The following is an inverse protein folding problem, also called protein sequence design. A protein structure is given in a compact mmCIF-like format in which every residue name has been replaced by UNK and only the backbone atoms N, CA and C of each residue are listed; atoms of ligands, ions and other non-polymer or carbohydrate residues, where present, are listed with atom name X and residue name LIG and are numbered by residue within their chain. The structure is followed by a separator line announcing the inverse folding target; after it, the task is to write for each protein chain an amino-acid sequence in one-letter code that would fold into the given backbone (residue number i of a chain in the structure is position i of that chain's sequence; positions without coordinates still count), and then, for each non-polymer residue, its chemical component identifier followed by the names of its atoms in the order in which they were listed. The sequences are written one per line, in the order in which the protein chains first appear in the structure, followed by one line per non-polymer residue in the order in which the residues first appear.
data_IF_546833785804
#
_entry.id   IF_546833785804
#
_cell.length_a   1.000
_cell.length_b   1.000
_cell.length_c   1.000
_cell.angle_alpha   90.00
_cell.angle_beta   90.00
_cell.angle_gamma   90.00
#
_symmetry.space_group_name_H-M   'P 1'
#
loop_
_entity.id
_entity.type
_entity.pdbx_description
1 polymer ?
#
# COMPACT_ATOMS: atom_id res chain seq x y z
N UNK A 1 -2.55 -4.99 -13.91
CA UNK A 1 -2.48 -5.49 -12.51
C UNK A 1 -0.42 -5.23 -11.15
N UNK A 2 -0.55 -4.70 -10.49
CA UNK A 2 0.70 -4.72 -10.18
C UNK A 2 1.07 -5.70 -8.88
N UNK A 3 2.79 -6.52 -9.64
CA UNK A 3 2.66 -7.77 -8.54
C UNK A 3 3.66 -7.12 -7.07
N UNK A 4 3.47 -7.78 -6.58
CA UNK A 4 4.28 -7.63 -4.61
C UNK A 4 5.54 -7.81 -5.14
N UNK A 5 5.73 -8.54 -5.85
CA UNK A 5 7.33 -8.81 -6.50
C UNK A 5 7.99 -7.80 -6.59
N UNK A 6 7.30 -6.55 -7.64
CA UNK A 6 7.73 -5.66 -8.16
C UNK A 6 8.06 -4.31 -6.46
N UNK A 7 7.48 -4.82 -5.62
CA UNK A 7 7.49 -4.09 -4.42
C UNK A 7 8.36 -4.13 -3.18
N UNK A 8 8.87 -3.39 -2.54
CA UNK A 8 9.64 -3.17 -1.39
C UNK A 8 9.52 -2.36 -0.39
N UNK A 9 9.77 -2.89 0.78
CA UNK A 9 9.02 -1.88 1.75
C UNK A 9 10.45 -0.42 1.80
N UNK A 10 9.49 0.45 1.88
CA UNK A 10 10.08 2.28 1.95
C UNK A 10 9.46 2.08 0.52
N UNK A 11 9.01 1.58 -0.14
CA UNK A 11 8.36 2.38 -1.19
C UNK A 11 6.88 2.66 -1.06
N UNK A 12 6.55 3.63 -2.00
CA UNK A 12 5.07 4.47 -1.59
C UNK A 12 4.25 4.25 -2.86
N UNK A 13 2.84 3.67 -2.56
CA UNK A 13 2.13 3.01 -2.90
C UNK A 13 0.80 4.07 -3.25
N UNK A 14 0.16 4.53 -4.27
CA UNK A 14 -1.13 5.00 -4.51
C UNK A 14 -2.11 3.71 -4.35
N UNK A 15 -3.04 3.87 -3.60
CA UNK A 15 -4.62 2.25 -3.70
C UNK A 15 -6.03 3.02 -4.00
N UNK A 16 -6.47 2.47 -4.19
CA UNK A 16 -7.86 2.65 -4.60
C UNK A 16 -8.66 3.78 -3.63
N UNK A 17 -9.25 4.75 -4.35
CA UNK A 17 -9.61 5.57 -3.09
C UNK A 17 -9.37 6.52 -3.07
N UNK A 18 -8.20 7.11 -3.42
CA UNK A 18 -6.76 8.04 -3.43
C UNK A 18 -6.56 8.02 -2.12
N UNK A 19 -5.57 6.45 -1.70
CA UNK A 19 -5.07 6.47 -0.39
C UNK A 19 -3.60 6.55 -0.71
N UNK A 20 -2.87 7.12 -0.18
CA UNK A 20 -1.43 6.69 -0.63
C UNK A 20 -0.54 6.25 0.55
N UNK A 21 -0.14 4.93 0.53
CA UNK A 21 0.38 4.51 1.84
C UNK A 21 2.15 4.22 1.39
N UNK A 22 2.64 3.71 2.48
CA UNK A 22 3.63 3.40 2.67
C UNK A 22 4.12 1.63 2.92
N UNK A 23 4.70 0.98 1.80
CA UNK A 23 5.10 -0.11 2.43
C UNK A 23 5.40 -0.32 3.90
N UNK A 24 5.69 -1.34 4.71
CA UNK A 24 6.24 -1.38 5.65
C UNK A 24 6.98 -2.63 5.78
N UNK A 25 6.04 -3.53 5.34
CA UNK A 25 6.35 -5.05 4.97
C UNK A 25 5.58 -6.37 4.22
N UNK A 26 6.43 -7.06 3.29
CA UNK A 26 5.86 -7.63 2.18
C UNK A 26 5.31 -9.33 2.86
N UNK A 27 3.93 -9.54 3.23
CA UNK A 27 3.48 -10.38 3.59
C UNK A 27 3.81 -11.73 2.33
N UNK A 28 3.35 -11.61 1.98
CA UNK A 28 3.23 -12.89 0.65
C UNK A 28 3.31 -12.35 -1.14
N UNK A 29 2.68 -12.76 -2.06
CA UNK A 29 2.54 -12.37 -3.17
C UNK A 29 1.27 -11.77 -3.35
N UNK A 30 0.29 -11.55 -2.09
CA UNK A 30 -0.98 -10.92 -2.18
C UNK A 30 -0.86 -10.11 -1.60
N UNK A 31 -0.32 -10.12 -0.60
CA UNK A 31 -0.55 -8.71 0.68
C UNK A 31 0.64 -8.30 1.15
N UNK A 32 0.54 -7.11 1.79
CA UNK A 32 1.66 -6.36 1.87
C UNK A 32 0.76 -5.21 3.34
N UNK A 33 2.19 -5.31 4.39
CA UNK A 33 1.55 -4.11 4.98
C UNK A 33 2.38 -3.31 4.92
N UNK A 34 1.25 -2.41 4.98
CA UNK A 34 1.73 -0.96 5.06
C UNK A 34 0.94 0.21 5.70
N UNK A 35 1.74 1.33 5.98
CA UNK A 35 1.02 2.91 6.65
C UNK A 35 0.57 3.53 5.89
N UNK A 36 -0.98 3.66 6.45
CA UNK A 36 -1.34 5.28 5.46
C UNK A 36 -0.67 6.56 5.26
N UNK A 37 -0.16 7.16 4.60
CA UNK A 37 0.47 8.26 4.72
C UNK A 37 -1.03 9.88 4.77
N UNK A 38 -1.93 9.21 3.40
CA UNK A 38 -2.57 10.25 2.53
C UNK A 38 -4.13 9.24 2.66
N UNK A 39 -5.15 9.89 2.99
CA UNK A 39 -6.41 9.03 3.31
C UNK A 39 -7.14 10.30 3.00
N UNK A 40 -8.48 10.55 1.65
CA UNK A 40 -9.39 11.57 1.64
C UNK A 40 -9.89 11.99 3.26
N UNK A 41 -10.65 10.69 3.37
CA UNK A 41 -11.81 10.66 4.77
C UNK A 41 -11.42 10.03 6.00
N UNK A 42 -10.21 9.59 5.72
CA UNK A 42 -9.43 9.39 7.03
C UNK A 42 -8.43 9.08 8.08
N UNK A 43 -8.18 9.01 8.74
CA UNK A 43 -6.86 8.90 9.52
C UNK A 43 -5.68 8.40 8.82
N UNK A 44 -4.50 9.27 8.99
CA UNK A 44 -2.91 8.68 8.68
C UNK A 44 -2.53 7.78 9.73
N UNK A 45 -1.33 7.31 9.40
CA UNK A 45 -0.58 6.07 10.39
C UNK A 45 -0.88 5.44 11.02
N UNK A 46 -1.99 4.99 10.69
CA UNK A 46 -2.60 3.26 11.15
C UNK A 46 -1.49 2.35 10.07
N UNK A 47 -1.64 1.13 10.27
CA UNK A 47 -1.19 0.06 9.24
C UNK A 47 -2.36 -0.47 9.30
N UNK A 48 -2.20 -1.12 8.15
CA UNK A 48 -3.18 -1.96 7.44
C UNK A 48 -2.69 -3.24 6.35
N UNK A 49 -3.30 -4.02 6.33
CA UNK A 49 -2.82 -4.73 4.99
C UNK A 49 -3.61 -4.80 3.61
N UNK A 50 -2.61 -4.56 2.56
CA UNK A 50 -3.11 -4.33 1.58
C UNK A 50 -3.16 -5.10 0.80
N UNK A 51 -4.09 -5.49 -0.39
CA UNK A 51 -3.93 -6.64 -1.48
C UNK A 51 -3.44 -6.26 -2.47
N UNK A 52 -2.99 -6.80 -3.33
CA UNK A 52 -2.09 -6.46 -4.20
C UNK A 52 -3.17 -5.67 -5.48
N UNK A 53 -4.47 -6.06 -5.70
CA UNK A 53 -5.39 -5.72 -6.23
C UNK A 53 -5.60 -4.50 -6.07
N UNK A 54 -5.55 -3.72 -4.97
CA UNK A 54 -5.61 -2.48 -4.37
C UNK A 54 -4.95 -1.45 -4.73
N UNK A 55 -3.63 -1.72 -4.99
CA UNK A 55 -2.87 -0.90 -6.01
C UNK A 55 -2.75 -0.44 -7.22
N UNK A 56 -2.68 0.90 -7.16
CA UNK A 56 -3.06 1.93 -8.27
C UNK A 56 -1.92 2.04 -9.10
N UNK A 57 -0.80 2.19 -8.12
CA UNK A 57 0.43 2.72 -8.81
C UNK A 57 1.44 2.79 -7.70
N UNK A 58 2.95 2.37 -8.48
CA UNK A 58 4.11 2.49 -7.58
C UNK A 58 4.53 3.56 -7.34
N UNK A 59 4.93 4.66 -6.64
CA UNK A 59 5.13 5.99 -6.61
C UNK A 59 6.89 5.96 -6.81
#
# INVERSE_FOLDING_TARGET
MIELSSVAPGNKLRLVGGVTAEVVEIVNDEWAKVRLIEVPDGETGAEELCHATDIVEVL
#
